data_IF_231377871503
#
_entry.id   IF_231377871503
#
_cell.length_a   1.000
_cell.length_b   1.000
_cell.length_c   1.000
_cell.angle_alpha   90.00
_cell.angle_beta   90.00
_cell.angle_gamma   90.00
#
_symmetry.space_group_name_H-M   'P 1'
#
loop_
_entity.id
_entity.type
_entity.pdbx_description
1 polymer ?
#
# COMPACT_ATOMS: atom_id res chain seq x y z
N UNK A 1 -12.93 -31.73 6.39
CA UNK A 1 -11.52 -32.07 5.58
C UNK A 1 -10.55 -31.34 6.86
N UNK A 2 -9.82 -31.65 7.08
CA UNK A 2 -8.40 -31.15 7.88
C UNK A 2 -7.55 -30.27 6.87
N UNK A 3 -7.40 -28.93 6.64
CA UNK A 3 -6.74 -28.47 6.01
C UNK A 3 -5.40 -28.48 6.43
N UNK A 4 -4.42 -28.86 5.41
CA UNK A 4 -2.66 -29.26 6.26
C UNK A 4 -2.41 -27.70 6.27
N UNK A 5 -1.78 -27.52 7.15
CA UNK A 5 -1.39 -26.14 7.71
C UNK A 5 -0.40 -25.78 6.56
N UNK A 6 -0.35 -24.52 5.83
CA UNK A 6 0.61 -23.39 5.20
C UNK A 6 2.11 -23.71 5.84
N UNK A 7 3.42 -24.38 4.88
CA UNK A 7 4.49 -24.25 5.23
C UNK A 7 4.87 -22.55 5.24
N UNK A 8 6.44 -22.41 5.69
CA UNK A 8 6.62 -21.54 6.21
C UNK A 8 7.24 -20.30 4.99
N UNK A 9 7.43 -21.50 4.20
CA UNK A 9 7.92 -21.02 2.37
C UNK A 9 6.67 -20.65 1.73
N UNK A 10 5.62 -20.87 2.06
CA UNK A 10 4.53 -20.37 1.04
C UNK A 10 3.72 -18.93 1.79
N UNK A 11 3.79 -19.10 3.50
CA UNK A 11 3.56 -18.17 3.77
C UNK A 11 4.53 -16.64 3.60
N UNK A 12 5.93 -16.89 3.13
CA UNK A 12 6.89 -16.05 2.64
C UNK A 12 6.47 -15.84 1.29
N UNK A 13 6.26 -16.46 0.24
CA UNK A 13 6.27 -16.54 -1.06
C UNK A 13 4.85 -15.72 -0.60
N UNK A 14 4.04 -15.86 -0.22
CA UNK A 14 2.31 -14.83 0.21
C UNK A 14 2.83 -13.19 0.38
N UNK A 15 3.74 -13.18 1.77
CA UNK A 15 4.12 -12.30 1.82
C UNK A 15 4.96 -10.62 0.91
N UNK A 16 5.57 -11.58 0.02
CA UNK A 16 6.13 -11.04 -0.93
C UNK A 16 5.26 -10.54 -2.07
N UNK A 17 4.51 -11.82 -2.60
CA UNK A 17 3.69 -11.04 -3.35
C UNK A 17 2.31 -10.59 -3.15
N UNK A 18 2.26 -9.78 -1.90
CA UNK A 18 1.52 -9.01 -1.47
C UNK A 18 2.43 -7.33 -1.55
N UNK A 19 3.78 -7.68 -0.82
CA UNK A 19 4.68 -6.16 -1.13
C UNK A 19 4.52 -6.27 -2.39
N UNK A 20 5.09 -6.50 -3.82
CA UNK A 20 5.06 -6.57 -4.82
C UNK A 20 4.09 -5.70 -5.21
N UNK A 21 2.46 -6.85 -5.29
CA UNK A 21 1.39 -6.22 -5.08
C UNK A 21 0.76 -4.66 -5.17
N UNK A 22 1.63 -4.28 -3.70
CA UNK A 22 1.20 -3.18 -2.76
C UNK A 22 2.18 -2.07 -4.06
N UNK A 23 2.87 -2.64 -3.82
CA UNK A 23 4.02 -1.75 -4.76
C UNK A 23 4.14 -1.29 -6.05
N UNK A 24 3.05 -2.00 -7.10
CA UNK A 24 2.38 -1.88 -8.39
C UNK A 24 1.09 -0.84 -8.39
N UNK A 25 0.51 -0.45 -7.21
CA UNK A 25 -0.16 0.46 -7.18
C UNK A 25 0.42 2.11 -7.12
N UNK A 26 -0.17 2.54 -8.84
CA UNK A 26 0.61 4.21 -9.16
C UNK A 26 0.20 5.05 -8.47
N UNK A 27 -0.95 5.22 -7.89
CA UNK A 27 -1.44 6.01 -6.86
C UNK A 27 -0.15 6.10 -5.57
N UNK A 28 -0.21 7.00 -5.13
CA UNK A 28 1.14 7.07 -3.79
C UNK A 28 0.00 6.38 -2.38
N UNK A 29 -1.40 7.19 -2.47
CA UNK A 29 -1.79 6.42 -0.71
C UNK A 29 -2.01 5.02 -1.37
N UNK A 30 -2.69 4.68 -2.33
CA UNK A 30 -2.98 3.32 -1.98
C UNK A 30 -1.40 2.44 -1.84
N UNK A 31 -0.59 2.84 -2.44
CA UNK A 31 0.87 2.28 -2.68
C UNK A 31 1.27 1.84 -0.77
N UNK A 32 0.72 3.39 -0.50
CA UNK A 32 1.74 3.47 0.65
C UNK A 32 0.79 2.90 1.41
N UNK A 33 -0.31 3.20 1.72
CA UNK A 33 -1.51 2.26 2.39
C UNK A 33 -1.13 0.59 2.41
N UNK A 34 -1.28 0.30 1.50
CA UNK A 34 -1.11 -1.46 1.06
C UNK A 34 -0.13 -1.83 1.32
N UNK A 35 0.93 -1.36 1.23
CA UNK A 35 2.27 -1.50 1.70
C UNK A 35 2.11 -1.78 3.30
N UNK A 36 1.54 -0.75 3.82
CA UNK A 36 1.97 -0.60 5.59
C UNK A 36 0.65 -1.56 6.40
N UNK A 37 -0.39 -1.77 5.77
CA UNK A 37 -1.61 -2.88 6.03
C UNK A 37 -1.05 -4.10 5.86
N UNK A 38 -0.34 -4.43 4.84
CA UNK A 38 -0.02 -6.23 4.45
C UNK A 38 1.21 -6.10 5.32
N UNK A 39 2.09 -4.95 5.85
CA UNK A 39 2.92 -5.36 6.82
C UNK A 39 2.28 -5.67 8.09
N UNK A 40 1.56 -5.05 8.68
CA UNK A 40 0.49 -5.29 10.44
C UNK A 40 0.04 -6.51 9.87
N UNK A 41 -0.52 -6.41 8.92
CA UNK A 41 -1.46 -7.66 8.94
C UNK A 41 -0.86 -9.36 9.35
N UNK A 42 0.55 -8.95 8.33
CA UNK A 42 1.46 -10.44 8.72
C UNK A 42 1.92 -10.32 9.92
N UNK A 43 2.67 -9.28 10.62
CA UNK A 43 3.39 -9.25 11.95
C UNK A 43 1.92 -9.62 12.80
N UNK A 44 0.52 -9.19 12.91
CA UNK A 44 -0.17 -9.38 14.03
C UNK A 44 -0.86 -10.92 13.93
N UNK A 45 -0.69 -11.28 13.06
CA UNK A 45 -0.74 -13.02 12.59
C UNK A 45 0.21 -13.70 13.10
N UNK A 46 1.67 -13.30 12.42
CA UNK A 46 2.88 -14.46 13.05
C UNK A 46 3.26 -14.17 14.50
N UNK A 47 3.23 -12.70 14.69
CA UNK A 47 4.24 -12.56 16.12
C UNK A 47 2.99 -12.54 17.20
N UNK A 48 3.92 -13.23 18.31
CA UNK A 48 3.00 -13.06 19.40
C UNK A 48 2.90 -11.26 19.88
N UNK A 49 1.18 -11.26 20.42
CA UNK A 49 1.41 -9.73 20.76
C UNK A 49 1.65 -8.89 21.81
N UNK A 50 2.80 -9.77 22.22
CA UNK A 50 4.02 -9.09 23.13
C UNK A 50 5.08 -8.69 22.38
N UNK A 51 5.23 -8.82 21.61
CA UNK A 51 6.19 -8.55 19.95
C UNK A 51 5.68 -7.67 18.88
N UNK A 52 4.60 -8.24 18.85
CA UNK A 52 3.99 -7.05 17.88
C UNK A 52 3.84 -5.74 18.23
N UNK A 53 3.72 -5.25 19.51
CA UNK A 53 3.63 -3.79 19.79
C UNK A 53 4.92 -3.20 19.81
N UNK A 54 6.02 -4.06 20.20
CA UNK A 54 7.60 -3.89 20.08
C UNK A 54 8.01 -3.47 18.66
N UNK A 55 7.66 -4.10 17.51
CA UNK A 55 8.43 -4.43 15.86
C UNK A 55 7.48 -3.03 15.37
N UNK A 56 6.64 -2.43 15.35
CA UNK A 56 6.20 -0.82 14.41
C UNK A 56 6.66 0.24 14.91
N UNK A 57 7.57 0.91 13.53
CA UNK A 57 8.49 1.89 14.64
C UNK A 57 7.54 2.80 14.32
N UNK A 58 6.39 2.80 13.84
CA UNK A 58 5.27 4.00 13.82
C UNK A 58 4.40 4.07 15.27
N UNK A 59 4.94 3.04 16.26
CA UNK A 59 4.04 3.03 17.76
C UNK A 59 4.34 4.08 18.57
N UNK A 60 4.48 5.17 18.50
CA UNK A 60 4.83 5.87 19.58
C UNK A 60 3.17 6.84 20.02
N UNK A 61 2.56 6.58 18.91
CA UNK A 61 1.43 7.58 19.12
C UNK A 61 0.03 6.68 18.30
N UNK A 62 0.00 5.12 19.43
CA UNK A 62 -0.69 4.46 19.35
C UNK A 62 -2.15 5.03 20.21
N UNK A 63 -1.84 5.70 21.46
CA UNK A 63 -2.84 5.95 21.82
C UNK A 63 -3.79 7.05 21.30
N UNK A 64 -3.48 8.03 20.48
CA UNK A 64 -4.29 9.19 20.46
C UNK A 64 -5.30 9.13 18.87
N UNK A 65 -4.98 7.76 18.47
CA UNK A 65 -5.68 7.35 16.98
C UNK A 65 -6.59 6.40 17.06
N UNK A 66 -7.70 6.43 17.10
CA UNK A 66 -8.73 5.97 16.91
C UNK A 66 -8.55 4.64 16.13
N UNK A 67 -9.04 3.24 15.90
CA UNK A 67 -8.49 2.46 15.42
C UNK A 67 -9.43 2.77 13.68
N UNK A 68 -8.87 3.39 13.02
CA UNK A 68 -9.79 3.37 11.57
C UNK A 68 -9.86 2.83 10.82
N UNK A 69 -10.00 1.32 10.90
CA UNK A 69 -10.23 0.51 9.89
C UNK A 69 -11.59 1.18 9.31
N UNK A 70 -11.14 2.14 7.58
CA UNK A 70 -12.18 2.30 6.79
C UNK A 70 -12.56 1.31 6.99
N UNK A 71 -13.90 1.24 7.89
CA UNK A 71 -15.11 -0.26 7.52
C UNK A 71 -15.83 0.00 5.73
N UNK A 72 -15.40 0.97 4.90
CA UNK A 72 -16.02 1.12 3.59
C UNK A 72 -15.10 0.69 2.38
N UNK A 73 -14.41 -0.88 3.25
CA UNK A 73 -13.99 -1.50 1.44
C UNK A 73 -13.47 -3.06 2.00
N UNK A 74 -13.81 -3.11 3.57
CA UNK A 74 -13.70 -4.69 3.50
C UNK A 74 -14.91 -5.31 4.64
N UNK A 75 -16.09 -4.72 4.63
CA UNK A 75 -17.14 -5.62 4.66
C UNK A 75 -17.51 -6.28 3.66
N UNK A 76 -17.03 -7.73 3.31
CA UNK A 76 -18.00 -8.52 2.51
C UNK A 76 -18.60 -8.18 2.97
N UNK A 77 -19.94 -7.86 2.01
CA UNK A 77 -20.94 -8.58 2.07
C UNK A 77 -20.95 -10.00 1.84
N UNK A 78 -21.27 -10.84 2.07
CA UNK A 78 -20.75 -12.45 1.91
C UNK A 78 -21.96 -12.30 0.71
N UNK A 79 -21.70 -11.85 -0.25
CA UNK A 79 -22.20 -12.80 -1.51
C UNK A 79 -22.07 -14.38 -1.47
N UNK A 80 -23.89 -14.73 -1.37
CA UNK A 80 -24.42 -15.86 -1.28
C UNK A 80 -23.67 -17.43 -0.74
N UNK A 81 -23.82 -17.62 0.03
CA UNK A 81 -23.96 -18.84 0.78
C UNK A 81 -25.82 -19.17 1.21
N UNK A 82 -25.83 -20.34 0.99
CA UNK A 82 -27.48 -20.63 1.23
C UNK A 82 -27.29 -21.02 2.46
N UNK A 83 -28.65 -20.61 2.59
CA UNK A 83 -29.16 -20.75 4.24
C UNK A 83 -28.40 -21.98 5.19
N UNK A 84 -27.75 -21.54 6.24
CA UNK A 84 -27.36 -22.49 6.81
C UNK A 84 -25.65 -22.81 7.65
N UNK A 85 -25.65 -22.10 8.61
CA UNK A 85 -24.71 -22.12 9.40
C UNK A 85 -23.81 -21.02 9.95
N UNK A 86 -24.84 -20.15 10.89
CA UNK A 86 -24.25 -18.85 11.80
C UNK A 86 -23.66 -19.45 13.08
N UNK A 87 -22.25 -19.81 12.70
CA UNK A 87 -21.29 -20.59 14.18
C UNK A 87 -20.29 -18.86 13.69
N UNK A 88 -20.90 -18.08 14.99
CA UNK A 88 -19.74 -16.71 15.07
C UNK A 88 -18.59 -17.42 16.19
N UNK A 89 -18.21 -18.63 15.75
CA UNK A 89 -16.85 -19.45 16.54
C UNK A 89 -16.20 -18.47 17.29
N UNK A 90 -15.97 -17.73 18.52
CA UNK A 90 -15.11 -16.76 18.87
C UNK A 90 -13.69 -17.28 18.42
N UNK A 91 -12.73 -16.39 17.92
CA UNK A 91 -11.63 -16.90 17.93
C UNK A 91 -10.54 -17.32 18.70
N UNK A 92 -11.26 -17.17 19.96
CA UNK A 92 -10.28 -18.08 20.85
C UNK A 92 -10.42 -19.27 21.37
N UNK A 93 -11.39 -20.25 20.67
CA UNK A 93 -11.58 -21.59 20.61
C UNK A 93 -10.64 -22.41 19.70
N UNK A 94 -9.87 -21.73 18.25
CA UNK A 94 -9.87 -22.12 17.51
C UNK A 94 -8.13 -22.81 17.70
N UNK A 95 -7.67 -23.78 17.38
CA UNK A 95 -6.21 -24.13 17.32
C UNK A 95 -5.60 -22.91 17.03
N UNK A 96 -3.96 -22.90 16.99
CA UNK A 96 -3.05 -22.22 16.44
C UNK A 96 -3.24 -22.19 14.67
N UNK A 97 -3.33 -23.60 14.27
CA UNK A 97 -2.97 -24.30 13.23
C UNK A 97 -4.20 -24.20 12.43
N UNK A 98 -5.13 -24.22 12.43
CA UNK A 98 -7.00 -23.81 12.18
C UNK A 98 -6.95 -22.09 12.12
N UNK A 99 -6.07 -21.28 12.98
CA UNK A 99 -6.02 -19.82 12.69
C UNK A 99 -5.23 -19.63 11.38
N UNK A 100 -3.91 -20.42 11.16
CA UNK A 100 -3.26 -20.29 10.14
C UNK A 100 -3.86 -20.46 9.02
N UNK A 101 -4.14 -21.64 8.88
CA UNK A 101 -5.40 -22.20 7.72
C UNK A 101 -6.13 -21.16 6.93
N UNK A 102 -6.60 -20.85 8.12
CA UNK A 102 -8.21 -20.00 7.58
C UNK A 102 -7.42 -18.50 7.29
N UNK A 103 -6.36 -17.85 7.90
CA UNK A 103 -5.30 -16.85 7.28
C UNK A 103 -4.80 -17.16 5.92
N UNK A 104 -4.12 -18.53 5.48
CA UNK A 104 -3.72 -18.50 4.40
C UNK A 104 -4.70 -18.60 3.33
N UNK A 105 -5.71 -18.80 3.70
CA UNK A 105 -6.80 -19.04 2.59
C UNK A 105 -7.27 -17.70 2.11
N UNK A 106 -7.46 -16.99 3.35
CA UNK A 106 -8.40 -15.75 3.09
C UNK A 106 -7.10 -14.75 2.29
N UNK A 107 -6.45 -14.85 3.03
CA UNK A 107 -5.34 -13.97 2.46
C UNK A 107 -4.68 -14.02 0.80
N UNK A 108 -5.13 -15.12 0.78
CA UNK A 108 -5.19 -15.46 -1.17
C UNK A 108 -6.20 -15.25 -2.02
N UNK A 109 -7.46 -15.30 -1.42
CA UNK A 109 -8.31 -14.51 -2.08
C UNK A 109 -8.27 -12.90 -2.21
N UNK A 110 -7.70 -12.11 -1.02
CA UNK A 110 -7.77 -10.82 -0.83
C UNK A 110 -6.30 -10.45 -1.55
N UNK A 111 -5.28 -11.37 -1.75
CA UNK A 111 -3.81 -11.34 -3.04
C UNK A 111 -4.82 -10.89 -4.02
N UNK A 112 -6.01 -11.79 -4.77
CA UNK A 112 -6.78 -11.82 -5.84
C UNK A 112 -7.67 -10.15 -5.81
N UNK A 113 -8.06 -10.02 -5.40
CA UNK A 113 -8.68 -8.57 -5.05
C UNK A 113 -7.17 -7.29 -4.88
N UNK A 114 -6.75 -7.07 -4.58
CA UNK A 114 -5.34 -6.41 -4.52
C UNK A 114 -4.60 -6.39 -5.46
N UNK A 115 -4.64 -7.43 -7.01
CA UNK A 115 -4.31 -7.28 -7.71
C UNK A 115 -5.17 -6.57 -8.73
N UNK A 116 -6.32 -7.01 -9.06
CA UNK A 116 -7.19 -6.51 -9.88
C UNK A 116 -7.37 -5.15 -9.80
N UNK A 117 -7.15 -4.59 -8.49
CA UNK A 117 -7.13 -3.02 -7.88
C UNK A 117 -6.24 -2.48 -8.25
N UNK A 118 -4.87 -3.04 -8.39
CA UNK A 118 -3.84 -2.49 -8.82
C UNK A 118 -3.74 -2.22 -10.32
N UNK A 119 -4.20 -3.49 -10.54
CA UNK A 119 -4.38 -2.83 -12.20
C UNK A 119 -5.52 -2.17 -12.70
N UNK A 120 -6.84 -1.88 -12.11
CA UNK A 120 -7.29 -0.85 -12.56
C UNK A 120 -6.97 0.69 -11.75
N UNK A 121 -6.50 0.72 -10.69
CA UNK A 121 -5.73 2.01 -10.71
C UNK A 121 -4.35 2.14 -11.61
N UNK A 122 -3.56 1.40 -12.35
CA UNK A 122 -2.98 1.55 -13.47
C UNK A 122 -3.80 1.73 -14.91
N UNK A 123 -4.94 1.40 -15.14
CA UNK A 123 -5.50 1.67 -16.21
C UNK A 123 -6.10 2.91 -16.04
N UNK A 124 -6.85 3.54 -14.97
CA UNK A 124 -7.55 4.86 -14.91
C UNK A 124 -6.15 5.55 -14.07
N UNK A 125 -5.10 5.77 -14.36
CA UNK A 125 -3.77 6.63 -13.43
C UNK A 125 -4.46 8.00 -13.50
N UNK A 126 -4.57 8.86 -12.43
CA UNK A 126 -4.42 10.37 -12.67
C UNK A 126 -3.23 10.85 -12.35
N UNK A 127 -3.23 12.42 -12.31
CA UNK A 127 -2.20 13.39 -11.99
C UNK A 127 -1.55 12.98 -10.49
N UNK A 128 -0.29 12.86 -10.43
CA UNK A 128 1.11 12.82 -9.32
C UNK A 128 0.74 13.70 -8.85
N UNK A 129 0.32 13.15 -7.71
CA UNK A 129 0.12 14.11 -6.38
C UNK A 129 1.69 15.14 -5.78
N UNK A 130 1.58 16.37 -5.41
CA UNK A 130 2.91 17.01 -4.74
C UNK A 130 3.94 16.38 -4.48
N UNK A 131 3.43 15.50 -3.53
CA UNK A 131 4.14 14.46 -2.62
C UNK A 131 4.91 13.58 -3.34
N UNK A 132 4.89 13.20 -4.68
CA UNK A 132 5.22 12.35 -5.35
C UNK A 132 6.67 12.59 -6.24
N UNK A 133 7.45 12.95 -5.88
CA UNK A 133 9.09 13.26 -6.37
C UNK A 133 8.84 12.22 -7.81
N UNK A 134 9.42 13.21 -9.00
CA UNK A 134 9.50 12.69 -9.71
C UNK A 134 10.06 11.38 -10.34
N UNK A 135 9.98 10.34 -10.61
CA UNK A 135 10.77 9.10 -10.87
C UNK A 135 12.05 9.74 -11.77
N UNK A 136 13.28 10.38 -11.31
CA UNK A 136 14.22 10.34 -11.91
C UNK A 136 14.66 8.88 -12.56
N UNK A 137 14.43 8.61 -13.99
CA UNK A 137 14.90 7.62 -14.57
C UNK A 137 16.26 7.74 -14.64
N UNK A 138 17.28 7.93 -13.84
CA UNK A 138 18.77 7.96 -13.60
C UNK A 138 18.97 6.46 -14.37
N UNK A 139 18.74 6.10 -15.04
CA UNK A 139 18.75 4.77 -15.95
C UNK A 139 18.33 4.68 -17.66
N UNK A 140 19.13 5.78 -18.41
CA UNK A 140 18.40 5.46 -19.91
C UNK A 140 19.55 6.72 -20.64
N UNK A 141 20.93 6.29 -20.77
CA UNK A 141 21.65 6.95 -21.29
C UNK A 141 21.45 6.28 -23.07
N UNK A 142 20.96 6.92 -23.80
CA UNK A 142 20.97 6.67 -25.23
C UNK A 142 20.50 7.56 -26.16
N UNK A 143 20.75 8.12 -26.35
CA UNK A 143 20.40 8.76 -28.21
C UNK A 143 19.13 9.24 -28.18
N UNK A 144 18.63 10.75 -28.54
CA UNK A 144 17.42 11.70 -28.69
C UNK A 144 17.70 12.50 -28.55
N UNK A 145 18.33 13.03 -28.96
CA UNK A 145 18.97 14.86 -29.01
C UNK A 145 18.41 15.16 -29.95
N UNK A 146 17.39 15.09 -30.63
CA UNK A 146 16.66 15.45 -32.08
C UNK A 146 15.39 15.18 -32.25
N UNK A 147 14.78 15.17 -31.32
CA UNK A 147 13.22 15.94 -31.83
C UNK A 147 13.40 17.48 -30.85
N UNK A 148 14.07 18.09 -31.83
CA UNK A 148 14.26 18.94 -33.02
C UNK A 148 12.71 19.47 -33.18
N UNK A 149 13.22 21.05 -32.79
CA UNK A 149 12.19 22.40 -33.50
C UNK A 149 10.76 22.24 -33.45
N UNK A 150 9.79 23.61 -32.44
CA UNK A 150 8.81 23.99 -33.03
C UNK A 150 8.07 24.38 -31.78
N UNK A 151 8.71 25.73 -31.45
CA UNK A 151 7.79 26.73 -30.25
C UNK A 151 8.92 28.05 -29.81
N UNK A 152 9.09 29.21 -30.71
CA UNK A 152 9.59 29.75 -30.34
C UNK A 152 8.55 31.15 -29.22
N UNK A 153 9.31 30.92 -27.74
CA UNK A 153 8.44 31.66 -26.87
C UNK A 153 9.71 32.77 -26.89
N UNK A 154 9.94 34.03 -27.34
CA UNK A 154 10.60 34.86 -26.72
C UNK A 154 10.29 35.25 -25.07
N UNK A 155 11.26 35.42 -24.26
CA UNK A 155 11.48 35.63 -23.43
C UNK A 155 12.00 37.33 -23.40
N UNK A 156 10.44 38.29 -22.81
CA UNK A 156 10.41 39.15 -22.48
C UNK A 156 11.44 40.09 -21.41
N UNK A 157 12.23 40.44 -21.81
CA UNK A 157 13.31 40.85 -20.43
C UNK A 157 12.07 42.17 -19.45
N UNK A 158 11.60 42.03 -18.71
CA UNK A 158 11.21 42.92 -17.64
C UNK A 158 12.46 43.36 -17.16
N UNK A 159 12.15 44.93 -16.58
CA UNK A 159 13.01 45.34 -16.30
C UNK A 159 13.49 45.17 -14.74
N UNK A 160 14.45 45.27 -14.18
CA UNK A 160 15.53 44.41 -13.00
C UNK A 160 15.35 45.15 -12.30
N UNK A 161 14.26 45.32 -11.09
CA UNK A 161 13.88 46.06 -10.11
C UNK A 161 15.35 45.94 -8.80
N UNK A 162 15.75 47.11 -8.93
CA UNK A 162 17.13 47.74 -7.82
C UNK A 162 16.55 47.58 -6.45
N UNK A 163 16.36 46.95 -5.86
CA UNK A 163 15.16 47.28 -4.58
C UNK A 163 17.32 47.53 -3.58
N UNK A 164 17.56 48.66 -3.49
CA UNK A 164 18.74 48.95 -3.44
C UNK A 164 18.38 49.50 -1.70
N UNK A 165 19.22 48.99 -0.55
CA UNK A 165 18.93 49.09 0.94
C UNK A 165 19.48 50.28 0.87
N UNK A 166 19.33 51.41 2.09
CA UNK A 166 19.70 52.73 2.61
C UNK A 166 20.81 52.50 3.57
N UNK A 167 21.82 53.36 3.41
CA UNK A 167 23.48 53.37 4.03
C UNK A 167 22.35 53.84 5.47
N UNK A 168 22.80 53.31 6.67
CA UNK A 168 22.82 53.86 8.14
C UNK A 168 23.99 54.94 8.05
N UNK A 169 23.66 56.58 8.60
CA UNK A 169 24.80 57.64 9.38
C UNK A 169 24.14 57.28 10.61
#
# INVERSE_FOLDING_TARGET
>A
MSVAAPSKSQILNLYRRYLRTSQSFSSYNFRTYFLRRSRDMFRATLLPTEQAAQSSPFSKQGSTTVKVSPSTLLSPEPLGKPDGADESISAASLTDQERLSKFYQTALEDLKVLQRSALMNRLYEGEKLVVEKPRLIVGGGGAGQEASVGGGGQPTSGPQSSGGAPPSS
#
